data_IF_846046270303
#
_entry.id   IF_846046270303
#
_cell.length_a   1.000
_cell.length_b   1.000
_cell.length_c   1.000
_cell.angle_alpha   90.00
_cell.angle_beta   90.00
_cell.angle_gamma   90.00
#
_symmetry.space_group_name_H-M   'P 1'
#
loop_
_entity.id
_entity.type
_entity.pdbx_description
1 polymer ?
#
# COMPACT_ATOMS: atom_id res chain seq x y z
N UNK A 1 5.47 -37.56 -0.22
CA UNK A 1 3.91 -36.89 -0.27
C UNK A 1 3.78 -36.46 1.61
N UNK A 2 4.04 -37.25 2.44
CA UNK A 2 4.07 -36.13 3.61
C UNK A 2 4.61 -34.85 4.12
N UNK A 3 5.79 -34.88 3.40
CA UNK A 3 7.01 -33.84 3.69
C UNK A 3 7.08 -32.54 2.95
N UNK A 4 6.17 -32.85 1.66
CA UNK A 4 5.24 -32.09 0.64
C UNK A 4 4.45 -31.32 1.50
N UNK A 5 3.75 -32.42 1.35
CA UNK A 5 2.16 -31.56 2.70
C UNK A 5 2.64 -30.94 2.89
N UNK A 6 3.26 -31.07 4.33
CA UNK A 6 3.90 -30.33 5.26
C UNK A 6 4.77 -29.15 4.92
N UNK A 7 5.56 -28.95 3.67
CA UNK A 7 5.87 -27.75 3.11
C UNK A 7 5.24 -26.96 2.64
N UNK A 8 4.24 -27.50 1.81
CA UNK A 8 2.86 -26.15 1.98
C UNK A 8 2.20 -26.00 2.92
N UNK A 9 1.47 -26.64 3.89
CA UNK A 9 0.76 -26.09 5.08
C UNK A 9 1.94 -24.85 5.93
N UNK A 10 3.51 -24.83 5.52
CA UNK A 10 4.19 -24.06 6.15
C UNK A 10 4.42 -23.26 4.85
N UNK A 11 4.20 -23.13 3.89
CA UNK A 11 3.96 -21.75 2.65
C UNK A 11 2.65 -21.15 2.98
N UNK A 12 1.56 -21.76 2.87
CA UNK A 12 0.19 -21.14 3.42
C UNK A 12 0.68 -20.18 4.83
N UNK A 13 1.11 -20.91 5.82
CA UNK A 13 0.92 -20.04 6.71
C UNK A 13 1.90 -18.96 6.45
N UNK A 14 2.90 -19.35 5.87
CA UNK A 14 4.02 -17.84 5.30
C UNK A 14 3.00 -16.83 4.62
N UNK A 15 2.14 -17.49 3.85
CA UNK A 15 1.06 -16.36 2.88
C UNK A 15 0.38 -15.83 3.54
N UNK A 16 -0.49 -16.30 4.67
CA UNK A 16 -1.20 -15.64 5.67
C UNK A 16 -0.77 -14.80 6.60
N UNK A 17 0.32 -14.80 7.42
CA UNK A 17 1.41 -13.52 7.45
C UNK A 17 1.75 -12.28 6.45
N UNK A 18 2.36 -12.87 5.23
CA UNK A 18 2.49 -11.91 4.12
C UNK A 18 1.15 -11.45 3.94
N UNK A 19 0.09 -11.35 3.93
CA UNK A 19 -1.17 -11.71 3.88
C UNK A 19 -1.98 -10.27 4.81
N UNK A 20 -1.50 -10.51 6.14
CA UNK A 20 -1.47 -9.45 6.60
C UNK A 20 -0.60 -8.87 7.27
N UNK A 21 0.59 -8.45 6.88
CA UNK A 21 1.61 -7.33 6.57
C UNK A 21 1.46 -6.48 5.21
N UNK A 22 0.67 -7.22 4.28
CA UNK A 22 0.12 -6.58 3.09
C UNK A 22 -0.93 -5.41 3.52
N UNK A 23 -1.65 -6.06 4.21
CA UNK A 23 -3.34 -5.40 4.75
C UNK A 23 -2.43 -4.22 5.62
N UNK A 24 -1.90 -4.54 6.91
CA UNK A 24 -1.37 -3.50 7.41
C UNK A 24 -0.89 -2.12 7.00
N UNK A 25 0.49 -2.79 6.02
CA UNK A 25 0.87 -1.72 4.49
C UNK A 25 -0.08 -0.64 4.15
N UNK A 26 -0.98 -1.28 3.44
CA UNK A 26 -2.27 -0.86 2.50
C UNK A 26 -2.82 0.10 3.30
N UNK A 27 -3.35 -0.32 4.82
CA UNK A 27 -3.67 0.59 5.66
C UNK A 27 -2.68 2.08 6.20
N UNK A 28 -1.90 1.82 6.17
CA UNK A 28 -0.56 2.90 6.65
C UNK A 28 -0.47 3.99 5.38
N UNK A 29 -0.38 3.18 4.01
CA UNK A 29 0.00 4.17 2.97
C UNK A 29 -1.57 5.07 2.69
N UNK A 30 -2.59 4.07 3.06
CA UNK A 30 -3.83 4.92 3.08
C UNK A 30 -4.34 6.71 3.81
N UNK A 31 -3.41 5.92 5.11
CA UNK A 31 -3.03 7.11 6.28
C UNK A 31 -2.55 7.98 6.04
N UNK A 32 -1.49 8.11 5.57
CA UNK A 32 -0.48 9.02 5.11
C UNK A 32 -0.90 9.57 3.82
N UNK A 33 -1.53 8.87 3.12
CA UNK A 33 -1.75 9.47 1.28
C UNK A 33 -2.77 10.55 1.74
N UNK A 34 -4.46 10.29 3.01
CA UNK A 34 -5.54 10.77 3.49
C UNK A 34 -4.53 11.89 4.23
N UNK A 35 -3.71 12.14 5.29
CA UNK A 35 -2.88 12.98 5.92
C UNK A 35 -2.36 13.99 4.82
N UNK A 36 -1.70 13.24 3.69
CA UNK A 36 -1.40 14.85 2.56
C UNK A 36 -2.18 15.37 1.67
N UNK A 37 -3.55 14.85 1.60
CA UNK A 37 -4.36 15.56 1.43
C UNK A 37 -4.73 16.68 1.74
N UNK A 38 -4.96 16.36 2.91
CA UNK A 38 -5.46 17.08 4.06
C UNK A 38 -4.56 18.37 4.37
N UNK A 39 -3.60 18.31 4.06
CA UNK A 39 -2.12 19.03 4.44
C UNK A 39 -2.23 19.98 2.90
N UNK A 40 -2.29 19.69 2.01
CA UNK A 40 -2.65 19.64 0.39
C UNK A 40 -3.48 20.68 0.36
N UNK A 41 -4.38 20.64 0.71
CA UNK A 41 -5.92 21.04 0.76
C UNK A 41 -5.86 22.48 1.91
N UNK A 42 -5.48 22.49 3.25
CA UNK A 42 -5.31 23.53 3.83
C UNK A 42 -4.18 24.32 3.48
N UNK A 43 -2.94 23.72 2.33
CA UNK A 43 -1.92 24.87 2.07
C UNK A 43 -2.50 25.90 1.08
N UNK A 44 -3.25 25.15 0.36
CA UNK A 44 -4.15 25.97 -0.86
C UNK A 44 -5.41 26.57 -0.47
N UNK A 45 -6.13 26.40 1.05
CA UNK A 45 -7.50 27.29 1.12
C UNK A 45 -6.27 28.62 2.00
N UNK A 46 -5.10 28.25 2.97
CA UNK A 46 -4.27 29.04 3.76
C UNK A 46 -3.72 30.18 2.32
N UNK A 47 -3.19 29.74 1.25
CA UNK A 47 -2.59 30.67 0.41
C UNK A 47 -3.69 31.63 -0.35
N UNK A 48 -4.96 30.57 -0.98
CA UNK A 48 -5.85 31.85 -1.30
C UNK A 48 -6.75 32.48 -0.31
N UNK A 49 -6.67 32.63 0.92
CA UNK A 49 -7.21 33.12 1.95
C UNK A 49 -5.99 34.59 2.43
N UNK A 50 -4.98 34.34 1.90
CA UNK A 50 -3.93 35.25 2.29
C UNK A 50 -3.62 36.39 0.98
N UNK A 51 -3.89 35.86 -0.32
CA UNK A 51 -4.01 36.29 -1.39
C UNK A 51 -5.48 37.11 -1.72
N UNK A 52 -6.41 36.71 -0.96
CA UNK A 52 -7.45 37.51 -0.48
C UNK A 52 -7.46 38.42 0.21
N UNK A 53 -6.50 38.66 1.26
CA UNK A 53 -6.38 39.81 2.13
C UNK A 53 -5.45 40.96 1.93
N UNK A 54 -4.39 40.20 0.81
CA UNK A 54 -3.92 41.08 0.19
C UNK A 54 -4.12 41.73 -1.20
N UNK A 55 -5.04 41.49 -1.75
CA UNK A 55 -6.23 42.52 -2.27
C UNK A 55 -7.05 43.30 -1.91
N UNK A 56 -7.01 43.51 -0.79
CA UNK A 56 -7.98 44.07 -0.12
C UNK A 56 -8.00 45.50 -0.62
N UNK A 57 -8.83 46.03 -1.09
CA UNK A 57 -9.00 47.62 -1.61
C UNK A 57 -9.88 48.47 -0.74
N UNK A 58 -11.00 47.89 0.16
CA UNK A 58 -11.66 48.58 0.77
C UNK A 58 -11.29 48.89 1.89
N UNK A 59 -9.92 49.71 2.52
CA UNK A 59 -9.68 49.98 3.80
C UNK A 59 -9.51 51.70 4.05
N UNK A 60 -10.60 52.19 5.15
CA UNK A 60 -10.98 53.24 4.99
C UNK A 60 -9.64 53.85 6.02
N UNK A 61 -9.38 53.75 6.56
CA UNK A 61 -8.13 54.71 7.56
C UNK A 61 -6.76 53.25 7.50
N UNK A 62 -5.77 54.54 8.03
CA UNK A 62 -4.27 53.60 8.26
C UNK A 62 -4.23 52.75 9.51
N UNK A 63 -4.82 52.93 10.41
CA UNK A 63 -4.84 51.45 11.72
C UNK A 63 -5.00 50.50 10.90
N UNK A 64 -6.40 50.70 10.09
CA UNK A 64 -6.91 49.25 9.37
C UNK A 64 -6.22 48.33 8.44
N UNK A 65 -5.42 49.73 7.53
CA UNK A 65 -4.36 49.22 6.99
C UNK A 65 -3.61 47.97 7.36
N UNK A 66 -2.84 48.67 8.44
CA UNK A 66 -2.13 48.18 9.27
C UNK A 66 -2.71 46.56 9.75
N UNK A 67 -3.54 47.09 10.51
CA UNK A 67 -3.87 45.44 11.01
C UNK A 67 -4.64 44.50 9.63
N UNK A 68 -5.19 44.53 8.41
CA UNK A 68 -5.33 43.72 7.57
C UNK A 68 -3.70 43.46 6.55
N UNK A 69 -2.31 43.97 6.81
CA UNK A 69 -1.20 43.86 6.54
C UNK A 69 -0.44 42.59 7.35
N UNK A 70 -0.64 42.84 8.97
CA UNK A 70 -0.24 42.55 9.75
C UNK A 70 -1.21 40.79 9.73
N UNK A 71 -1.93 40.93 9.51
CA UNK A 71 -2.62 39.75 8.91
C UNK A 71 -2.09 38.69 8.13
N UNK A 72 -2.28 39.56 6.36
CA UNK A 72 -2.15 39.13 5.66
C UNK A 72 -0.56 38.09 5.81
N UNK A 73 0.56 38.73 6.06
CA UNK A 73 1.80 38.38 7.01
C UNK A 73 1.78 36.94 7.42
N UNK A 74 1.19 37.18 8.57
CA UNK A 74 0.74 36.11 9.44
C UNK A 74 0.18 34.67 8.70
N UNK A 75 -0.61 35.26 7.86
CA UNK A 75 -1.43 33.68 6.96
C UNK A 75 0.02 33.39 6.06
N UNK A 76 0.79 34.35 5.33
CA UNK A 76 1.61 33.97 4.46
C UNK A 76 2.79 33.23 5.08
N UNK A 77 3.10 33.68 6.55
CA UNK A 77 3.48 32.57 7.69
C UNK A 77 3.40 31.07 7.55
N UNK A 78 1.60 30.70 8.33
CA UNK A 78 1.38 29.64 7.83
C UNK A 78 0.87 29.20 6.87
N UNK A 79 0.77 29.39 5.70
CA UNK A 79 0.92 29.16 4.44
C UNK A 79 2.29 28.24 4.40
N UNK A 80 2.89 29.18 4.33
CA UNK A 80 4.98 28.31 4.16
C UNK A 80 4.99 27.10 4.87
N UNK A 81 4.53 27.22 6.65
CA UNK A 81 4.76 26.60 7.26
C UNK A 81 3.62 25.13 6.96
N UNK A 82 2.24 25.10 6.47
CA UNK A 82 1.73 24.50 5.79
C UNK A 82 2.44 23.36 4.64
N UNK A 83 2.88 24.22 3.55
CA UNK A 83 3.20 23.49 2.07
C UNK A 83 4.55 23.26 2.88
N UNK A 84 5.18 23.73 3.61
CA UNK A 84 6.45 22.64 4.16
C UNK A 84 5.92 20.93 4.64
N UNK A 85 5.36 21.20 5.86
CA UNK A 85 3.72 20.06 6.21
C UNK A 85 3.43 19.11 5.04
N UNK A 86 3.37 19.46 4.19
CA UNK A 86 2.44 19.01 3.16
C UNK A 86 3.59 18.16 2.21
N UNK A 87 5.07 19.05 2.16
CA UNK A 87 6.02 18.22 1.47
C UNK A 87 6.77 17.24 2.34
N UNK A 88 6.46 17.40 3.21
CA UNK A 88 7.01 16.24 4.77
C UNK A 88 6.12 15.51 4.53
N UNK A 89 4.98 15.18 4.63
CA UNK A 89 3.63 14.49 4.48
C UNK A 89 3.69 13.59 3.06
N UNK A 90 4.25 14.18 1.80
CA UNK A 90 4.66 13.64 0.71
C UNK A 90 5.43 12.47 0.79
N UNK A 91 6.47 13.15 1.54
CA UNK A 91 7.28 12.22 1.33
C UNK A 91 7.47 10.93 2.56
N UNK A 92 6.27 10.84 3.54
CA UNK A 92 6.12 9.77 3.81
C UNK A 92 4.96 8.81 3.49
N UNK A 93 4.07 9.39 2.52
CA UNK A 93 3.06 8.97 1.65
C UNK A 93 3.64 8.02 0.53
N UNK A 94 5.17 8.43 0.07
CA UNK A 94 5.63 7.66 -1.19
C UNK A 94 6.64 6.73 -0.06
N UNK A 95 7.21 6.80 1.24
CA UNK A 95 7.96 5.83 1.30
C UNK A 95 6.94 4.64 1.85
N UNK A 96 5.70 4.94 2.34
CA UNK A 96 4.82 4.13 2.74
C UNK A 96 4.28 3.25 1.21
N UNK A 97 4.07 4.17 0.32
CA UNK A 97 3.58 3.09 -0.76
C UNK A 97 4.57 2.84 -2.08
N UNK A 98 6.00 2.64 -0.99
CA UNK A 98 7.15 2.14 -1.68
C UNK A 98 7.20 0.53 -0.79
N UNK A 99 6.87 0.82 0.34
CA UNK A 99 6.83 -0.32 1.84
C UNK A 99 5.39 -1.26 1.34
N UNK A 100 4.72 -0.32 1.11
CA UNK A 100 3.37 -1.52 0.31
C UNK A 100 3.31 -2.27 -0.73
N UNK A 101 4.46 -1.77 -2.06
CA UNK A 101 4.71 -2.11 -2.68
C UNK A 101 5.40 -3.23 -2.81
N UNK A 102 6.54 -3.06 -1.98
CA UNK A 102 7.44 -4.10 -1.44
C UNK A 102 6.34 -5.51 -0.64
N UNK A 103 5.46 -5.14 0.17
CA UNK A 103 4.81 -6.18 1.13
C UNK A 103 4.44 -6.85 -0.31
N UNK A 104 3.20 -6.70 -1.21
CA UNK A 104 2.74 -6.92 -2.40
C UNK A 104 3.56 -8.27 -2.86
N UNK A 105 4.99 -7.59 -3.60
CA UNK A 105 5.85 -8.12 -4.30
C UNK A 105 6.25 -9.62 -3.34
N UNK A 106 6.31 -9.42 -2.44
CA UNK A 106 7.03 -10.29 -1.31
C UNK A 106 6.14 -11.21 -0.80
N UNK A 107 4.34 -11.07 -0.74
CA UNK A 107 3.28 -11.91 -0.87
C UNK A 107 3.13 -12.43 -2.25
N UNK A 108 3.28 -11.97 -3.29
CA UNK A 108 3.07 -12.47 -4.75
C UNK A 108 4.37 -13.86 -4.64
N UNK A 109 5.25 -13.68 -4.55
CA UNK A 109 6.67 -14.63 -4.58
C UNK A 109 6.31 -15.87 -3.71
N UNK A 110 5.46 -15.78 -2.05
CA UNK A 110 4.89 -17.09 -1.35
C UNK A 110 3.92 -17.55 -2.38
N UNK A 111 2.61 -16.89 -2.51
CA UNK A 111 1.73 -17.46 -3.35
C UNK A 111 2.24 -18.20 -4.15
N UNK A 112 2.96 -17.93 -5.36
CA UNK A 112 3.89 -18.53 -6.30
C UNK A 112 4.43 -19.54 -5.85
N UNK A 113 5.00 -19.67 -4.98
CA UNK A 113 5.45 -21.11 -4.10
C UNK A 113 4.99 -21.74 -4.22
N UNK A 114 3.69 -21.53 -3.17
CA UNK A 114 2.82 -22.10 -2.09
C UNK A 114 1.83 -23.05 -3.83
N UNK A 115 1.50 -22.00 -4.86
CA UNK A 115 0.78 -22.86 -5.76
C UNK A 115 1.33 -24.15 -6.50
N UNK A 116 2.71 -23.05 -6.96
CA UNK A 116 3.80 -24.27 -8.04
C UNK A 116 3.82 -25.48 -6.47
N UNK A 117 4.05 -25.72 -5.33
CA UNK A 117 4.09 -26.69 -4.17
C UNK A 117 2.58 -27.65 -4.50
N UNK A 118 1.79 -26.87 -4.27
CA UNK A 118 0.28 -27.64 -4.81
C UNK A 118 0.46 -28.48 -5.90
N UNK A 119 0.62 -27.88 -6.74
CA UNK A 119 0.80 -28.23 -8.38
C UNK A 119 1.65 -29.74 -8.13
N UNK A 120 3.00 -29.64 -7.55
CA UNK A 120 3.56 -30.90 -7.81
C UNK A 120 3.22 -32.08 -6.68
N UNK A 121 2.34 -32.05 -5.97
CA UNK A 121 1.66 -32.53 -4.74
C UNK A 121 0.81 -33.16 -5.71
N UNK A 122 -0.19 -32.70 -6.26
CA UNK A 122 -1.28 -32.70 -7.54
C UNK A 122 -0.75 -33.92 -8.51
N UNK A 123 0.17 -33.61 -8.92
CA UNK A 123 0.89 -34.09 -9.94
C UNK A 123 1.38 -35.68 -9.90
N UNK A 124 2.42 -35.71 -8.27
CA UNK A 124 2.55 -37.08 -7.66
C UNK A 124 1.34 -37.30 -6.75
N UNK A 125 0.00 -37.51 -7.47
CA UNK A 125 -0.96 -37.93 -6.60
C UNK A 125 -1.76 -38.79 -7.67
N UNK A 126 -1.19 -38.42 -9.13
CA UNK A 126 -1.98 -39.09 -10.35
C UNK A 126 -0.76 -39.81 -10.59
N UNK A 127 -0.52 -40.80 -9.65
CA UNK A 127 0.39 -42.10 -10.28
C UNK A 127 -0.18 -42.85 -11.52
N UNK A 128 0.32 -43.21 -12.65
CA UNK A 128 -0.55 -43.99 -13.29
C UNK A 128 -0.99 -45.17 -12.89
N UNK A 129 -2.05 -45.62 -13.40
CA UNK A 129 -2.28 -46.92 -13.06
C UNK A 129 -2.01 -47.78 -13.69
N UNK A 130 -0.90 -48.38 -13.29
CA UNK A 130 -0.05 -49.66 -14.30
C UNK A 130 -1.11 -50.97 -13.94
N UNK A 131 -2.19 -50.75 -15.40
CA UNK A 131 -2.95 -51.83 -15.63
C UNK A 131 -2.33 -52.82 -15.66
N UNK A 132 -2.48 -54.17 -14.83
CA UNK A 132 -1.97 -55.19 -14.08
C UNK A 132 -1.95 -55.96 -15.60
N UNK A 133 -0.70 -56.72 -16.09
CA UNK A 133 -1.08 -58.11 -17.03
C UNK A 133 -1.94 -58.87 -16.85
N UNK A 134 -2.70 -58.63 -18.26
CA UNK A 134 -3.32 -60.63 -17.64
C UNK A 134 -2.63 -61.53 -18.09
N UNK A 135 -2.40 -62.32 -17.26
CA UNK A 135 -1.93 -63.70 -17.56
C UNK A 135 -2.62 -64.56 -18.08
N UNK A 136 -2.70 -64.39 -19.89
CA UNK A 136 -3.42 -64.97 -20.47
C UNK A 136 -2.46 -66.66 -20.13
N UNK A 137 -2.85 -67.31 -20.15
CA UNK A 137 -2.97 -69.14 -19.37
C UNK A 137 -3.01 -69.57 -20.87
N UNK A 138 -2.21 -69.96 -22.02
CA UNK A 138 -2.54 -70.95 -23.05
C UNK A 138 -2.94 -72.04 -21.78
N UNK A 139 -4.13 -73.36 -22.10
CA UNK A 139 -4.28 -73.87 -21.38
C UNK A 139 -4.03 -75.24 -22.72
N UNK A 140 -3.01 -75.82 -22.96
CA UNK A 140 -2.62 -76.95 -23.66
C UNK A 140 -1.41 -77.56 -22.89
N UNK A 141 -2.25 -78.84 -21.73
CA UNK A 141 -1.90 -80.20 -21.74
C UNK A 141 -2.42 -81.07 -20.59
#
# INVERSE_FOLDING_TARGET
MKAERDRLKRLNRLERVRAIAKQTAAAEAAQAEGTLAQLEALAERTRSMAAEYANRTGVRDAASLQAVNSFARGLEGISRNTSNDAANARRIADIKMQALSQAERRRAVVEERAAHQARIIAKGSVAPVLSGKKKSGTGLE
#
